data_IF_107764043981
#
_entry.id   IF_107764043981
#
_cell.length_a   1.000
_cell.length_b   1.000
_cell.length_c   1.000
_cell.angle_alpha   90.00
_cell.angle_beta   90.00
_cell.angle_gamma   90.00
#
_symmetry.space_group_name_H-M   'P 1'
#
loop_
_entity.id
_entity.type
_entity.pdbx_description
1 polymer ?
#
# COMPACT_ATOMS: atom_id res chain seq x y z
N UNK A 1 -42.77 -8.58 15.51
CA UNK A 1 -41.54 -8.83 15.68
C UNK A 1 -40.99 -10.37 14.46
N UNK A 2 -39.87 -9.39 13.70
CA UNK A 2 -39.77 -10.39 13.20
C UNK A 2 -38.03 -11.03 12.95
N UNK A 3 -37.71 -11.91 13.04
CA UNK A 3 -36.51 -12.40 13.41
C UNK A 3 -35.40 -12.27 12.06
N UNK A 4 -34.26 -11.47 11.79
CA UNK A 4 -33.04 -12.01 10.66
C UNK A 4 -32.38 -12.71 11.23
N UNK A 5 -32.34 -14.00 10.59
CA UNK A 5 -31.49 -14.81 10.93
C UNK A 5 -29.98 -15.00 10.23
N UNK A 6 -29.02 -14.42 10.80
CA UNK A 6 -27.78 -14.37 9.95
C UNK A 6 -27.10 -15.81 9.99
N UNK A 7 -26.95 -16.50 9.35
CA UNK A 7 -26.27 -18.37 9.35
C UNK A 7 -24.68 -18.01 9.36
N UNK A 8 -24.04 -19.53 9.59
CA UNK A 8 -22.64 -18.62 9.98
C UNK A 8 -21.74 -18.52 9.16
N UNK A 9 -22.64 -19.04 7.94
CA UNK A 9 -21.42 -18.92 6.36
C UNK A 9 -21.48 -17.16 6.28
N UNK A 10 -21.63 -16.54 6.56
CA UNK A 10 -21.82 -14.93 5.94
C UNK A 10 -20.80 -14.64 7.37
N UNK A 11 -20.68 -15.00 8.76
CA UNK A 11 -20.26 -14.29 10.01
C UNK A 11 -19.14 -13.72 9.43
N UNK A 12 -17.96 -14.31 8.67
CA UNK A 12 -16.71 -13.90 8.72
C UNK A 12 -16.75 -12.00 7.81
N UNK A 13 -17.89 -12.55 6.67
CA UNK A 13 -17.87 -11.50 6.02
C UNK A 13 -18.87 -10.00 6.62
N UNK A 14 -19.46 -10.61 7.41
CA UNK A 14 -20.17 -9.57 8.57
C UNK A 14 -19.34 -8.46 9.14
N UNK A 15 -18.38 -9.64 9.71
CA UNK A 15 -17.40 -9.29 10.67
C UNK A 15 -16.22 -8.33 10.13
N UNK A 16 -15.71 -8.92 8.79
CA UNK A 16 -14.91 -8.08 8.11
C UNK A 16 -15.92 -6.23 7.51
N UNK A 17 -16.49 -6.47 7.11
CA UNK A 17 -17.70 -5.25 7.42
C UNK A 17 -17.51 -4.31 8.12
N UNK A 18 -17.99 -5.09 9.26
CA UNK A 18 -18.31 -4.07 10.20
C UNK A 18 -16.84 -3.60 11.08
N UNK A 19 -16.00 -4.21 10.77
CA UNK A 19 -14.56 -3.79 11.51
C UNK A 19 -14.09 -2.90 10.22
N UNK A 20 -14.67 -3.06 9.13
CA UNK A 20 -14.35 -1.67 8.21
C UNK A 20 -14.91 0.03 8.59
N UNK A 21 -15.67 0.04 9.53
CA UNK A 21 -16.74 0.89 9.88
C UNK A 21 -15.24 1.86 11.04
N UNK A 22 -15.01 2.64 10.65
CA UNK A 22 -14.02 4.22 11.05
C UNK A 22 -15.11 5.51 11.74
N UNK A 23 -14.51 5.59 13.16
CA UNK A 23 -14.91 6.41 13.79
C UNK A 23 -14.63 8.15 12.81
N UNK A 24 -15.63 9.00 12.18
CA UNK A 24 -15.18 10.45 11.48
C UNK A 24 -15.57 9.35 9.64
N UNK A 25 -16.28 8.28 9.66
CA UNK A 25 -16.20 7.94 8.00
C UNK A 25 -17.87 9.02 7.50
N UNK A 26 -17.27 9.52 6.30
CA UNK A 26 -18.22 10.39 5.51
C UNK A 26 -20.10 9.81 5.95
N UNK A 27 -20.09 8.45 5.45
CA UNK A 27 -21.21 8.07 5.58
C UNK A 27 -21.25 6.98 6.70
N UNK A 28 -21.64 7.33 7.81
CA UNK A 28 -21.52 6.32 9.24
C UNK A 28 -22.66 5.43 9.42
N UNK A 29 -22.93 4.48 7.82
CA UNK A 29 -24.64 3.51 8.13
C UNK A 29 -23.81 2.77 7.82
N UNK A 30 -24.65 1.63 8.44
CA UNK A 30 -24.78 0.37 7.17
C UNK A 30 -26.28 0.36 6.55
N UNK A 31 -26.53 0.21 5.63
CA UNK A 31 -27.53 -0.13 4.76
C UNK A 31 -28.36 -1.04 4.35
N UNK A 32 -29.74 -1.73 4.77
CA UNK A 32 -29.76 -2.89 4.37
C UNK A 32 -31.20 -2.67 2.96
N UNK A 33 -30.64 -3.41 2.15
CA UNK A 33 -31.31 -3.52 1.10
C UNK A 33 -32.40 -4.76 0.36
N UNK A 34 -33.30 -4.76 0.93
CA UNK A 34 -34.13 -6.02 1.58
C UNK A 34 -35.34 -5.99 -0.21
N UNK A 35 -34.73 -7.22 -1.04
CA UNK A 35 -35.47 -7.52 -2.18
C UNK A 35 -36.42 -8.96 -1.99
N UNK A 36 -37.04 -9.13 -3.52
CA UNK A 36 -37.32 -10.41 -3.20
C UNK A 36 -36.61 -11.51 -2.44
N UNK A 37 -35.47 -11.77 -2.93
CA UNK A 37 -34.74 -12.52 -3.14
C UNK A 37 -33.79 -12.71 -2.03
N UNK A 38 -33.27 -11.73 -1.41
CA UNK A 38 -32.23 -11.54 -1.35
C UNK A 38 -31.86 -10.37 -0.34
N UNK A 39 -31.35 -10.15 1.53
CA UNK A 39 -31.56 -8.76 2.15
C UNK A 39 -29.69 -9.13 1.62
N UNK A 40 -29.34 -7.36 1.35
CA UNK A 40 -27.89 -6.82 0.76
C UNK A 40 -27.73 -6.01 2.38
N UNK A 41 -26.05 -6.24 2.72
CA UNK A 41 -26.22 -5.10 3.91
C UNK A 41 -24.84 -4.61 3.43
N UNK A 42 -24.58 -3.12 3.21
CA UNK A 42 -24.04 -2.50 2.46
C UNK A 42 -22.81 -1.80 3.58
N UNK A 43 -21.83 -1.57 3.23
CA UNK A 43 -21.03 -0.80 4.50
C UNK A 43 -19.83 -0.62 4.07
N UNK A 44 -19.08 -0.03 4.94
CA UNK A 44 -17.88 -0.12 4.87
C UNK A 44 -17.06 1.65 4.76
N UNK A 45 -15.55 1.99 4.36
CA UNK A 45 -15.34 3.39 4.15
C UNK A 45 -15.77 3.80 2.75
N UNK A 46 -15.85 4.93 2.47
CA UNK A 46 -16.62 5.94 1.11
C UNK A 46 -15.14 5.15 0.04
N UNK A 47 -14.36 4.99 0.06
CA UNK A 47 -13.40 4.65 -0.43
C UNK A 47 -13.03 3.00 -0.37
N UNK A 48 -13.48 2.44 0.05
CA UNK A 48 -13.74 0.81 0.40
C UNK A 48 -14.73 -0.06 0.58
N UNK A 49 -15.89 0.46 0.24
CA UNK A 49 -17.43 -0.06 0.35
C UNK A 49 -17.17 -1.73 0.15
N UNK A 50 -17.95 -2.34 1.17
CA UNK A 50 -18.40 -3.75 1.19
C UNK A 50 -19.98 -3.82 0.85
N UNK A 51 -20.23 -5.10 0.17
CA UNK A 51 -21.60 -5.22 0.30
C UNK A 51 -21.73 -6.89 0.86
N UNK A 52 -22.08 -7.71 1.70
CA UNK A 52 -22.49 -8.88 1.66
C UNK A 52 -24.24 -9.06 1.39
N UNK A 53 -24.16 -10.17 0.79
CA UNK A 53 -25.63 -10.62 0.06
C UNK A 53 -26.20 -11.97 1.17
N UNK A 54 -26.93 -11.99 1.75
CA UNK A 54 -27.90 -13.15 2.31
C UNK A 54 -28.83 -13.38 1.31
N UNK A 55 -29.07 -14.87 0.71
CA UNK A 55 -30.34 -15.49 0.01
C UNK A 55 -31.71 -15.32 1.47
N UNK A 56 -32.49 -14.76 1.39
CA UNK A 56 -34.27 -14.79 2.02
C UNK A 56 -34.35 -16.33 2.32
N UNK A 57 -34.59 -16.43 3.63
CA UNK A 57 -35.80 -17.52 3.55
C UNK A 57 -36.72 -17.71 3.11
N UNK A 58 -37.39 -18.86 2.88
CA UNK A 58 -38.76 -18.98 2.42
C UNK A 58 -39.96 -18.12 3.17
N UNK A 59 -39.61 -18.43 4.65
CA UNK A 59 -40.92 -17.84 5.25
C UNK A 59 -40.08 -16.85 6.03
N UNK A 60 -38.96 -15.71 5.27
CA UNK A 60 -38.58 -14.49 5.97
C UNK A 60 -39.19 -13.08 6.14
N UNK A 61 -40.13 -13.09 7.08
CA UNK A 61 -41.28 -12.16 7.30
C UNK A 61 -41.10 -10.74 6.92
N UNK A 62 -39.66 -10.13 6.33
CA UNK A 62 -39.29 -8.68 6.33
C UNK A 62 -40.17 -8.27 4.93
N UNK A 63 -40.97 -7.06 5.14
CA UNK A 63 -41.38 -6.08 3.48
C UNK A 63 -40.05 -6.05 3.03
N UNK A 64 -40.10 -5.93 1.75
CA UNK A 64 -39.11 -5.28 0.83
C UNK A 64 -39.02 -4.08 1.32
N UNK A 65 -38.09 -3.37 1.43
CA UNK A 65 -37.66 -1.92 1.47
C UNK A 65 -35.86 -1.49 1.50
N UNK A 66 -35.61 -0.33 1.86
CA UNK A 66 -34.71 0.32 1.79
C UNK A 66 -34.29 0.89 2.86
N UNK A 67 -33.01 0.51 4.03
CA UNK A 67 -33.39 1.74 5.52
C UNK A 67 -31.80 1.38 5.77
N UNK A 68 -31.35 2.64 6.52
CA UNK A 68 -29.92 2.52 7.23
C UNK A 68 -30.11 2.40 8.79
N UNK A 69 -29.09 2.15 9.40
CA UNK A 69 -28.62 2.15 10.60
C UNK A 69 -27.71 2.73 10.88
N UNK A 70 -27.08 3.35 12.14
CA UNK A 70 -26.21 4.04 12.59
C UNK A 70 -25.08 2.60 12.49
N UNK A 71 -23.71 3.08 11.64
CA UNK A 71 -22.67 1.37 11.43
C UNK A 71 -22.46 1.43 12.83
N UNK A 72 -22.32 2.32 13.74
CA UNK A 72 -21.44 1.74 15.18
C UNK A 72 -22.53 1.21 16.00
N UNK A 73 -24.10 2.13 15.93
CA UNK A 73 -24.83 0.50 16.12
C UNK A 73 -25.02 -0.87 16.24
N UNK A 74 -24.94 -0.68 14.72
CA UNK A 74 -25.03 -1.82 14.35
C UNK A 74 -23.62 -2.96 14.17
N UNK A 75 -22.03 -2.18 14.48
CA UNK A 75 -21.20 -2.60 15.06
C UNK A 75 -21.18 -3.39 16.44
N UNK A 76 -21.69 -2.39 17.23
CA UNK A 76 -21.73 -2.73 18.88
C UNK A 76 -23.00 -3.91 18.35
N UNK A 77 -24.00 -3.96 17.94
CA UNK A 77 -24.45 -5.06 18.34
C UNK A 77 -24.04 -6.61 17.65
N UNK A 78 -23.27 -6.55 16.45
CA UNK A 78 -22.54 -7.22 16.14
C UNK A 78 -21.59 -8.28 16.98
N UNK A 79 -20.83 -7.22 17.14
CA UNK A 79 -19.75 -7.14 18.65
C UNK A 79 -19.83 -8.04 19.40
N UNK A 80 -21.35 -7.91 20.05
CA UNK A 80 -21.96 -8.64 21.20
C UNK A 80 -22.21 -10.00 20.37
N UNK A 81 -22.25 -10.69 19.97
CA UNK A 81 -22.05 -11.86 19.36
C UNK A 81 -21.09 -12.85 19.31
N UNK A 82 -19.85 -12.77 19.72
CA UNK A 82 -18.58 -13.21 19.51
C UNK A 82 -18.56 -14.92 20.13
N UNK A 83 -19.15 -15.25 20.98
CA UNK A 83 -19.21 -16.85 21.25
C UNK A 83 -19.89 -17.41 20.30
N UNK A 84 -21.17 -16.94 19.66
CA UNK A 84 -21.95 -17.29 18.59
C UNK A 84 -21.58 -17.30 17.52
N UNK A 85 -20.51 -16.25 17.46
CA UNK A 85 -19.47 -16.46 15.79
C UNK A 85 -18.54 -17.77 16.08
N UNK A 86 -17.87 -17.42 17.11
CA UNK A 86 -16.96 -18.62 17.10
C UNK A 86 -17.26 -19.65 17.10
N UNK A 87 -18.33 -20.15 17.46
CA UNK A 87 -19.10 -21.88 18.15
C UNK A 87 -19.84 -21.57 16.51
N UNK A 88 -19.90 -20.74 15.49
CA UNK A 88 -20.60 -21.05 14.34
C UNK A 88 -22.18 -21.44 14.18
N UNK A 89 -23.07 -20.44 15.03
CA UNK A 89 -24.58 -20.90 15.91
C UNK A 89 -25.48 -19.74 14.75
N UNK A 90 -26.53 -19.75 14.45
CA UNK A 90 -27.03 -18.92 13.93
C UNK A 90 -27.32 -17.84 15.02
N UNK A 91 -27.51 -16.04 14.13
CA UNK A 91 -27.54 -15.18 15.15
C UNK A 91 -28.82 -14.48 14.64
N UNK A 92 -29.17 -14.29 16.12
CA UNK A 92 -31.05 -13.94 15.56
C UNK A 92 -31.33 -12.58 15.82
N UNK A 93 -31.30 -11.29 14.89
CA UNK A 93 -31.91 -10.19 15.50
C UNK A 93 -33.22 -9.86 15.04
N UNK A 94 -33.81 -8.98 16.25
CA UNK A 94 -35.45 -8.63 15.64
C UNK A 94 -35.58 -7.18 15.04
N UNK A 95 -36.79 -7.12 14.18
CA UNK A 95 -36.76 -6.02 13.24
C UNK A 95 -38.56 -5.84 14.39
N UNK A 96 -38.54 -4.91 14.54
CA UNK A 96 -39.64 -4.29 14.89
C UNK A 96 -40.06 -3.00 14.88
N UNK A 97 -41.28 -3.05 14.26
CA UNK A 97 -41.92 -1.36 13.53
C UNK A 97 -42.57 -0.69 14.99
N UNK A 98 -41.55 0.57 15.02
CA UNK A 98 -42.36 1.97 15.98
C UNK A 98 -43.04 2.41 15.55
N UNK A 99 -44.11 1.96 16.08
CA UNK A 99 -45.64 2.98 16.17
C UNK A 99 -45.42 4.67 16.19
N UNK A 100 -44.13 5.01 17.20
CA UNK A 100 -43.97 5.82 17.10
C UNK A 100 -43.54 7.32 16.63
N UNK A 101 -42.53 6.28 15.93
CA UNK A 101 -41.21 7.17 15.44
C UNK A 101 -41.46 7.17 13.69
N UNK A 102 -42.54 6.03 13.09
CA UNK A 102 -42.97 5.58 11.78
C UNK A 102 -41.89 4.58 11.30
N UNK A 103 -41.01 3.91 11.74
CA UNK A 103 -39.75 3.55 11.83
C UNK A 103 -39.51 2.15 12.02
N UNK A 104 -38.93 1.48 11.57
CA UNK A 104 -38.08 0.40 12.05
C UNK A 104 -36.94 -0.19 12.80
N UNK A 105 -36.74 -0.16 13.44
CA UNK A 105 -36.36 -1.37 14.77
C UNK A 105 -35.18 -2.29 14.48
N UNK A 106 -33.66 -2.37 14.42
CA UNK A 106 -33.21 -3.53 15.17
C UNK A 106 -32.62 -3.43 16.34
N UNK A 107 -33.02 -4.61 17.33
CA UNK A 107 -32.67 -4.75 18.24
C UNK A 107 -32.09 -6.15 18.68
N UNK A 108 -31.56 -6.47 20.06
CA UNK A 108 -30.75 -7.48 20.10
C UNK A 108 -30.38 -7.70 21.36
N UNK A 109 -29.82 -8.10 21.78
CA UNK A 109 -28.99 -8.55 23.22
C UNK A 109 -27.64 -9.32 22.69
N UNK A 110 -26.55 -8.30 24.05
CA UNK A 110 -25.70 -8.82 23.70
C UNK A 110 -25.31 -10.30 24.41
N UNK A 111 -24.44 -11.17 24.48
CA UNK A 111 -23.91 -12.02 25.53
C UNK A 111 -23.91 -11.91 27.14
N UNK A 112 -23.85 -10.82 27.24
CA UNK A 112 -23.83 -10.16 28.66
C UNK A 112 -25.29 -9.67 28.82
N UNK A 113 -26.19 -10.11 28.39
CA UNK A 113 -27.55 -9.59 28.44
C UNK A 113 -27.90 -8.49 28.66
N UNK A 114 -27.09 -7.38 27.06
CA UNK A 114 -27.27 -6.14 27.64
C UNK A 114 -28.05 -5.78 26.23
N UNK A 115 -29.39 -5.22 26.28
CA UNK A 115 -30.33 -4.79 25.60
C UNK A 115 -29.68 -3.46 24.37
N UNK A 116 -29.93 -3.72 23.25
CA UNK A 116 -29.31 -3.03 22.24
C UNK A 116 -30.18 -2.77 21.08
N UNK A 117 -30.72 -1.75 20.40
CA UNK A 117 -31.35 -1.05 19.57
C UNK A 117 -31.05 -0.01 18.86
N UNK A 118 -31.13 -0.05 17.75
CA UNK A 118 -30.67 0.78 16.32
C UNK A 118 -32.20 1.15 15.84
N UNK A 119 -32.55 2.63 15.36
CA UNK A 119 -33.47 3.04 14.93
C UNK A 119 -33.21 3.11 13.34
N UNK A 120 -34.28 2.49 12.34
CA UNK A 120 -33.81 3.36 11.01
C UNK A 120 -33.91 3.99 10.21
N UNK A 121 -32.95 4.76 9.95
CA UNK A 121 -33.10 6.36 8.92
C UNK A 121 -32.97 5.77 7.41
N UNK A 122 -33.44 6.97 6.89
CA UNK A 122 -33.65 6.48 5.08
C UNK A 122 -32.28 6.13 4.82
N UNK A 123 -31.92 5.30 3.48
CA UNK A 123 -31.20 4.86 3.31
C UNK A 123 -30.00 5.82 2.51
N UNK A 124 -29.04 4.89 2.53
CA UNK A 124 -27.51 5.80 2.66
C UNK A 124 -27.46 6.08 1.13
N UNK A 125 -27.95 7.11 0.21
CA UNK A 125 -27.77 7.34 -1.20
C UNK A 125 -26.35 7.14 -1.91
N UNK A 126 -25.24 6.95 -1.04
CA UNK A 126 -23.92 6.64 -1.65
C UNK A 126 -24.14 5.25 -1.65
N UNK A 127 -24.72 4.30 -0.58
CA UNK A 127 -24.58 2.90 -0.75
C UNK A 127 -25.44 2.54 -1.88
N UNK A 128 -26.82 3.03 -2.10
CA UNK A 128 -27.27 2.59 -2.85
C UNK A 128 -26.88 2.88 -4.65
N UNK A 129 -26.16 3.83 -4.59
CA UNK A 129 -26.12 4.45 -5.88
C UNK A 129 -24.68 3.17 -6.34
N UNK A 130 -23.60 2.86 -5.03
CA UNK A 130 -23.28 1.80 -5.07
C UNK A 130 -23.89 0.49 -5.71
N UNK A 131 -24.99 0.32 -5.15
CA UNK A 131 -25.65 -1.58 -5.04
C UNK A 131 -25.83 -1.57 -6.12
N UNK A 132 -26.49 0.07 -7.35
CA UNK A 132 -27.19 -0.21 -7.89
C UNK A 132 -25.99 -0.02 -9.51
N UNK A 133 -24.92 0.47 -9.06
CA UNK A 133 -23.55 0.35 -10.08
C UNK A 133 -22.95 -1.55 -9.94
N UNK A 134 -23.06 -2.24 -9.06
CA UNK A 134 -22.74 -3.34 -8.72
C UNK A 134 -23.08 -4.07 -10.08
N UNK A 135 -24.60 -4.19 -10.20
CA UNK A 135 -25.92 -4.93 -10.97
C UNK A 135 -25.82 -4.15 -12.37
N UNK A 136 -25.73 -2.54 -12.75
CA UNK A 136 -25.46 -2.27 -13.74
C UNK A 136 -24.35 -2.21 -14.44
N UNK A 137 -23.26 -2.41 -13.63
CA UNK A 137 -21.81 -2.15 -15.03
C UNK A 137 -21.82 -3.32 -15.56
N UNK A 138 -20.88 -3.15 -16.41
CA UNK A 138 -20.44 -4.32 -17.71
C UNK A 138 -19.19 -5.24 -16.18
N UNK A 139 -19.40 -6.08 -16.18
CA UNK A 139 -18.30 -6.92 -15.51
C UNK A 139 -17.64 -7.99 -16.68
N UNK A 140 -16.43 -8.21 -16.06
CA UNK A 140 -15.43 -9.47 -16.67
C UNK A 140 -15.88 -10.76 -15.32
N UNK A 141 -15.68 -11.88 -15.96
CA UNK A 141 -16.16 -13.09 -15.10
C UNK A 141 -14.37 -13.85 -15.22
N UNK A 142 -13.86 -14.20 -14.41
CA UNK A 142 -12.72 -14.95 -14.20
C UNK A 142 -12.69 -15.92 -13.63
N UNK A 143 -11.94 -17.25 -13.76
CA UNK A 143 -11.58 -18.27 -12.65
C UNK A 143 -11.38 -17.57 -11.35
N UNK A 144 -11.41 -18.08 -10.22
CA UNK A 144 -10.85 -17.79 -9.22
C UNK A 144 -9.43 -18.46 -9.07
N UNK A 145 -9.14 -19.45 -9.82
CA UNK A 145 -7.97 -19.93 -10.07
C UNK A 145 -6.86 -18.82 -10.62
N UNK A 146 -7.27 -18.65 -11.59
CA UNK A 146 -6.67 -17.70 -12.59
C UNK A 146 -6.18 -16.49 -11.88
N UNK A 147 -7.72 -15.67 -10.74
CA UNK A 147 -7.10 -14.31 -10.11
C UNK A 147 -6.34 -14.88 -8.93
N UNK A 148 -6.40 -15.85 -8.14
CA UNK A 148 -5.13 -16.40 -7.60
C UNK A 148 -3.42 -16.25 -8.05
N UNK A 149 -3.05 -16.99 -9.57
CA UNK A 149 -2.29 -16.53 -10.13
C UNK A 149 -2.19 -15.50 -10.40
N UNK A 150 -3.17 -14.41 -10.97
CA UNK A 150 -2.57 -12.92 -11.36
C UNK A 150 -2.43 -12.32 -9.54
N UNK A 151 -2.83 -12.63 -8.82
CA UNK A 151 -2.28 -12.12 -6.98
C UNK A 151 -1.11 -12.70 -6.99
N UNK A 152 -0.40 -14.06 -7.13
CA UNK A 152 0.90 -14.41 -7.05
C UNK A 152 1.84 -12.99 -7.85
N UNK A 153 1.51 -13.49 -9.42
CA UNK A 153 2.46 -12.45 -9.92
C UNK A 153 2.36 -10.76 -9.39
N UNK A 154 1.81 -10.41 -9.25
CA UNK A 154 1.63 -8.94 -8.32
C UNK A 154 2.21 -9.06 -7.03
N UNK A 155 2.52 -10.27 -6.46
CA UNK A 155 3.15 -10.30 -5.62
C UNK A 155 4.43 -10.16 -5.20
N UNK A 156 5.39 -11.07 -6.32
CA UNK A 156 6.43 -11.05 -7.03
C UNK A 156 6.81 -9.48 -7.29
N UNK A 157 5.58 -8.89 -7.84
CA UNK A 157 6.33 -7.69 -8.45
C UNK A 157 6.47 -6.26 -7.03
N UNK A 158 5.98 -6.62 -6.03
CA UNK A 158 5.90 -6.08 -4.72
C UNK A 158 7.64 -5.48 -4.49
N UNK A 159 7.36 -4.21 -4.40
CA UNK A 159 6.40 -3.14 -4.27
C UNK A 159 5.85 -2.77 -5.49
N UNK A 160 4.36 -2.09 -5.42
CA UNK A 160 4.09 -1.34 -6.65
C UNK A 160 3.06 -0.78 -6.29
N UNK A 161 2.83 0.80 -6.89
CA UNK A 161 1.59 1.60 -7.11
C UNK A 161 0.22 1.30 -7.25
N UNK A 162 1.17 0.79 -8.52
CA UNK A 162 -0.99 0.12 -10.01
C UNK A 162 0.22 -1.30 -10.45
N UNK A 163 -0.67 -2.54 -10.37
CA UNK A 163 -0.20 -3.83 -11.17
C UNK A 163 -1.56 -3.35 -12.17
N UNK A 164 -1.10 -3.53 -13.41
CA UNK A 164 -1.96 -3.81 -14.35
C UNK A 164 -1.73 -5.18 -15.51
N UNK A 165 -2.73 -6.17 -15.69
CA UNK A 165 -3.26 -6.82 -16.44
C UNK A 165 -3.46 -6.76 -17.77
N UNK A 166 -2.88 -6.09 -19.20
CA UNK A 166 -4.03 -6.19 -20.31
C UNK A 166 -4.10 -7.34 -21.04
N UNK A 167 -5.37 -7.89 -21.37
CA UNK A 167 -6.03 -8.87 -22.05
C UNK A 167 -5.97 -9.12 -23.63
N UNK A 168 -6.04 -7.55 -23.82
CA UNK A 168 -6.13 -7.26 -25.20
C UNK A 168 -4.73 -7.27 -25.85
N UNK A 169 -3.72 -6.74 -25.21
CA UNK A 169 -2.56 -6.55 -25.29
C UNK A 169 -1.30 -7.69 -24.81
N UNK A 170 -1.82 -8.80 -23.99
CA UNK A 170 -1.48 -10.12 -23.29
C UNK A 170 0.09 -9.55 -22.60
N UNK A 171 -0.50 -8.58 -22.00
CA UNK A 171 0.99 -7.54 -20.93
C UNK A 171 0.67 -7.79 -19.52
N UNK A 172 1.61 -7.83 -18.76
CA UNK A 172 2.02 -7.56 -17.57
C UNK A 172 2.38 -6.12 -17.33
N UNK A 173 2.48 -5.27 -16.56
CA UNK A 173 3.01 -3.78 -16.39
C UNK A 173 2.45 -3.82 -14.92
N UNK A 174 3.63 -2.84 -13.80
CA UNK A 174 3.04 -2.20 -12.60
C UNK A 174 4.06 -0.87 -12.71
N UNK A 175 3.77 0.47 -12.04
CA UNK A 175 4.30 1.16 -11.33
C UNK A 175 5.03 1.09 -10.31
N UNK A 176 5.96 1.49 -10.26
CA UNK A 176 6.83 1.57 -9.11
C UNK A 176 7.81 3.04 -9.17
N UNK A 177 8.09 3.58 -8.34
CA UNK A 177 8.79 4.51 -8.21
C UNK A 177 8.35 5.49 -9.22
N UNK A 178 7.04 5.79 -9.93
CA UNK A 178 6.67 6.52 -10.57
C UNK A 178 7.38 5.95 -12.25
N UNK A 179 7.82 4.84 -12.38
CA UNK A 179 8.24 4.00 -13.47
C UNK A 179 6.65 3.11 -13.89
N UNK A 180 6.90 3.04 -15.32
CA UNK A 180 5.87 1.66 -15.48
C UNK A 180 6.76 0.61 -16.13
N UNK A 181 6.84 -0.68 -15.43
CA UNK A 181 7.77 -1.22 -15.78
C UNK A 181 7.28 -2.69 -16.70
N UNK A 182 7.30 -3.06 -17.47
CA UNK A 182 6.69 -4.44 -17.89
C UNK A 182 7.69 -5.62 -17.40
N UNK A 183 6.59 -7.01 -17.43
CA UNK A 183 7.11 -7.70 -17.02
C UNK A 183 6.35 -9.23 -18.22
N UNK A 184 7.33 -10.44 -18.43
CA UNK A 184 7.25 -11.29 -19.28
C UNK A 184 6.12 -11.71 -18.50
N UNK A 185 5.39 -12.41 -18.86
CA UNK A 185 3.78 -13.33 -18.82
C UNK A 185 4.73 -14.50 -18.29
N UNK A 186 4.54 -15.16 -16.91
CA UNK A 186 5.20 -16.42 -16.39
C UNK A 186 4.47 -17.36 -17.56
N UNK A 187 4.94 -18.53 -17.90
CA UNK A 187 5.13 -19.52 -18.63
C UNK A 187 3.42 -20.43 -18.70
N UNK A 188 2.75 -20.47 -19.61
CA UNK A 188 1.73 -20.95 -19.51
C UNK A 188 0.25 -20.15 -18.89
N UNK A 189 0.76 -19.02 -18.26
CA UNK A 189 -0.09 -17.87 -17.96
C UNK A 189 -1.16 -16.95 -18.48
N UNK A 190 -2.34 -17.51 -18.63
CA UNK A 190 -3.53 -16.61 -19.82
C UNK A 190 -3.98 -15.69 -18.78
N UNK A 191 -3.70 -14.42 -19.70
CA UNK A 191 -4.59 -12.84 -19.62
C UNK A 191 -6.18 -13.24 -19.81
N UNK A 192 -7.21 -13.42 -18.96
CA UNK A 192 -8.48 -13.23 -19.46
C UNK A 192 -9.33 -11.95 -19.26
N UNK A 193 -8.88 -11.06 -18.30
CA UNK A 193 -9.01 -10.04 -18.30
C UNK A 193 -8.50 -9.14 -18.21
N UNK A 194 -9.11 -7.37 -18.46
CA UNK A 194 -8.09 -5.93 -18.37
C UNK A 194 -8.78 -5.35 -16.77
N UNK A 195 -8.08 -5.68 -15.69
CA UNK A 195 -7.40 -5.47 -14.32
C UNK A 195 -6.17 -4.86 -14.55
N UNK A 196 -6.71 -3.30 -13.68
CA UNK A 196 -5.69 -2.25 -12.69
C UNK A 196 -5.61 -2.39 -11.18
N UNK A 197 -4.97 -2.56 -10.59
CA UNK A 197 -5.10 -2.80 -8.74
C UNK A 197 -4.20 -2.28 -8.16
N UNK A 198 -4.41 -1.22 -7.23
CA UNK A 198 -3.95 -1.03 -5.75
C UNK A 198 -3.25 -2.51 -5.04
N UNK A 199 -1.89 -1.83 -4.34
CA UNK A 199 -1.85 -2.79 -3.15
C UNK A 199 -3.17 -3.31 -2.25
N UNK A 200 -4.11 -2.45 -1.66
CA UNK A 200 -5.03 -2.20 -1.37
C UNK A 200 -6.37 -3.32 -2.05
N UNK A 201 -6.49 -2.91 -2.76
CA UNK A 201 -7.15 -4.26 -3.89
C UNK A 201 -6.95 -5.38 -4.08
N UNK A 202 -5.50 -5.55 -4.54
CA UNK A 202 -5.13 -6.83 -4.54
C UNK A 202 -4.76 -7.30 -3.05
N UNK A 203 -4.77 -7.21 -2.20
CA UNK A 203 -5.01 -8.19 -0.70
C UNK A 203 -6.57 -8.18 -0.50
N UNK A 204 -7.39 -7.36 -1.21
CA UNK A 204 -9.08 -7.76 -0.83
C UNK A 204 -9.46 -8.50 -2.24
N UNK A 205 -8.54 -8.94 -3.10
CA UNK A 205 -9.55 -9.07 -4.47
C UNK A 205 -8.45 -11.08 -3.76
N UNK A 206 -7.41 -11.07 -3.32
CA UNK A 206 -6.42 -11.88 -2.95
C UNK A 206 -7.46 -12.60 -2.08
N UNK A 207 -7.81 -12.21 -1.00
CA UNK A 207 -8.77 -12.59 -0.02
C UNK A 207 -9.90 -13.53 -0.32
N UNK A 208 -10.92 -12.45 -1.04
CA UNK A 208 -11.72 -13.18 -1.78
C UNK A 208 -11.98 -14.67 -2.40
N UNK A 209 -10.62 -14.55 -3.14
CA UNK A 209 -10.28 -15.35 -4.38
C UNK A 209 -9.84 -16.52 -2.96
N UNK A 210 -9.77 -16.44 -1.94
CA UNK A 210 -8.89 -17.63 -0.93
C UNK A 210 -10.08 -18.07 -0.38
N UNK A 211 -11.20 -17.41 0.15
CA UNK A 211 -12.03 -17.54 0.92
C UNK A 211 -13.30 -18.09 0.39
N UNK A 212 -13.81 -17.63 -0.61
CA UNK A 212 -15.09 -17.46 -1.64
C UNK A 212 -15.00 -19.17 -1.82
N UNK A 213 -16.15 -20.30 -2.31
CA UNK A 213 -16.59 -21.73 -2.48
C UNK A 213 -16.51 -21.34 -4.42
N UNK A 214 -17.00 -20.27 -4.64
CA UNK A 214 -17.65 -19.54 -5.93
C UNK A 214 -16.32 -20.12 -7.19
N UNK A 215 -16.46 -20.86 -8.13
CA UNK A 215 -15.07 -21.08 -9.31
C UNK A 215 -14.88 -19.86 -9.88
N UNK A 216 -15.10 -18.73 -10.10
CA UNK A 216 -15.74 -17.63 -10.76
C UNK A 216 -15.51 -16.24 -9.83
N UNK A 217 -14.93 -15.37 -10.01
CA UNK A 217 -15.46 -13.62 -9.86
C UNK A 217 -15.74 -12.91 -10.89
N UNK A 218 -16.56 -11.88 -10.53
CA UNK A 218 -16.78 -11.09 -11.24
C UNK A 218 -15.83 -9.72 -10.94
N UNK A 219 -15.90 -9.14 -12.37
CA UNK A 219 -14.56 -8.08 -11.81
C UNK A 219 -15.12 -6.68 -12.92
N UNK A 220 -15.43 -5.88 -12.00
CA UNK A 220 -15.55 -4.27 -13.03
C UNK A 220 -14.47 -3.58 -12.38
N UNK A 221 -13.76 -2.58 -13.71
CA UNK A 221 -12.59 -2.01 -13.46
C UNK A 221 -13.23 -0.47 -14.17
N UNK A 222 -13.33 0.71 -13.80
CA UNK A 222 -13.37 2.15 -14.63
C UNK A 222 -12.06 2.67 -13.93
N UNK A 223 -11.67 4.21 -14.62
CA UNK A 223 -10.89 5.25 -14.14
C UNK A 223 -10.42 4.92 -12.74
N UNK A 224 -11.68 5.22 -11.91
CA UNK A 224 -11.55 5.33 -10.44
C UNK A 224 -12.01 4.95 -9.36
N UNK A 225 -12.39 3.29 -10.39
CA UNK A 225 -12.29 2.30 -9.05
C UNK A 225 -12.15 0.84 -9.87
N UNK A 226 -12.06 -0.16 -8.59
CA UNK A 226 -12.15 -1.96 -8.87
C UNK A 226 -13.34 -2.42 -8.05
N UNK A 227 -14.24 -2.89 -8.66
CA UNK A 227 -15.38 -3.89 -7.73
C UNK A 227 -14.71 -5.38 -8.12
N UNK A 228 -15.12 -6.22 -6.99
CA UNK A 228 -14.63 -7.57 -6.89
C UNK A 228 -15.93 -8.11 -6.54
N UNK A 229 -16.55 -9.41 -7.11
CA UNK A 229 -17.84 -9.87 -6.82
C UNK A 229 -17.81 -11.65 -6.82
N UNK A 230 -17.90 -12.13 -5.67
CA UNK A 230 -18.10 -13.46 -5.36
C UNK A 230 -19.62 -13.81 -5.86
N UNK A 231 -20.36 -13.18 -5.93
CA UNK A 231 -22.39 -13.14 -5.63
C UNK A 231 -22.57 -13.32 -4.35
N UNK A 232 -21.75 -13.43 -3.46
CA UNK A 232 -22.06 -13.11 -2.02
C UNK A 232 -21.48 -12.22 -1.48
N UNK A 233 -20.44 -11.59 -1.59
CA UNK A 233 -19.42 -10.58 -0.94
C UNK A 233 -19.13 -9.94 -2.35
N UNK A 234 -19.19 -8.78 -2.16
CA UNK A 234 -18.83 -7.49 -3.26
C UNK A 234 -17.79 -6.58 -2.48
N UNK A 235 -16.97 -6.14 -3.09
CA UNK A 235 -15.56 -5.54 -2.49
C UNK A 235 -15.42 -3.98 -3.59
N UNK A 236 -15.26 -3.14 -3.25
CA UNK A 236 -15.02 -1.90 -3.91
C UNK A 236 -13.36 -1.34 -3.59
N UNK A 237 -13.07 -0.98 -3.92
CA UNK A 237 -11.75 -0.19 -4.16
C UNK A 237 -11.35 1.50 -4.86
N UNK A 238 -11.53 2.44 -4.15
CA UNK A 238 -10.48 3.42 -5.09
C UNK A 238 -9.63 3.57 -5.51
N UNK A 239 -9.03 3.57 -6.79
CA UNK A 239 -7.42 3.86 -7.68
C UNK A 239 -7.34 5.03 -7.46
N UNK A 240 -7.41 6.08 -7.44
CA UNK A 240 -6.69 7.56 -6.92
C UNK A 240 -6.46 7.93 -8.19
N UNK A 241 -7.37 7.84 -9.29
CA UNK A 241 -7.40 7.90 -10.44
C UNK A 241 -6.48 7.37 -11.86
N UNK A 242 -6.71 6.09 -12.18
CA UNK A 242 -6.14 5.20 -13.18
C UNK A 242 -5.68 6.26 -14.17
N UNK A 243 -6.73 6.92 -14.72
CA UNK A 243 -6.24 8.37 -15.29
C UNK A 243 -5.06 8.91 -15.68
N UNK A 244 -4.36 9.40 -14.53
CA UNK A 244 -3.08 9.69 -14.46
C UNK A 244 -2.17 8.64 -14.58
N UNK A 245 -2.28 7.45 -14.44
CA UNK A 245 -1.30 6.27 -14.49
C UNK A 245 -1.55 5.88 -15.87
N UNK A 246 -2.73 5.85 -16.92
CA UNK A 246 -2.48 5.57 -18.42
C UNK A 246 -2.13 7.12 -18.81
N UNK A 247 -2.31 8.41 -18.53
CA UNK A 247 -1.19 8.89 -19.41
C UNK A 247 0.23 8.95 -19.57
N UNK A 248 0.24 8.64 -18.43
CA UNK A 248 1.73 8.28 -17.96
C UNK A 248 2.64 7.77 -18.99
N UNK A 249 3.84 8.02 -19.44
CA UNK A 249 4.60 7.85 -20.89
C UNK A 249 5.42 7.33 -19.71
N UNK A 250 5.77 5.73 -20.30
CA UNK A 250 7.02 5.13 -19.39
C UNK A 250 8.52 6.10 -19.84
N UNK A 251 9.01 6.10 -18.48
CA UNK A 251 10.54 6.60 -18.78
C UNK A 251 11.64 5.31 -18.34
N UNK A 252 12.37 5.83 -19.33
CA UNK A 252 14.00 4.96 -19.91
C UNK A 252 15.06 5.45 -18.80
N UNK A 253 15.57 4.59 -17.92
CA UNK A 253 16.60 5.26 -17.26
C UNK A 253 17.62 4.10 -17.56
N UNK A 254 18.68 4.85 -17.91
CA UNK A 254 20.51 4.15 -17.17
C UNK A 254 20.88 4.22 -16.28
N UNK A 255 21.60 3.03 -15.85
CA UNK A 255 22.54 3.21 -14.57
C UNK A 255 23.80 4.06 -14.97
N UNK A 256 23.80 5.34 -14.56
CA UNK A 256 25.85 6.12 -15.03
C UNK A 256 26.72 5.47 -13.59
N UNK A 257 25.98 5.01 -12.47
CA UNK A 257 27.08 4.61 -11.73
C UNK A 257 26.18 3.66 -11.11
N UNK A 258 26.79 2.16 -9.99
CA UNK A 258 26.55 1.43 -9.07
C UNK A 258 27.75 0.94 -8.20
N UNK A 259 26.72 1.64 -6.43
CA UNK A 259 27.60 1.21 -5.78
C UNK A 259 26.82 0.13 -4.54
N UNK A 260 27.59 -0.47 -4.12
CA UNK A 260 27.35 -1.94 -3.10
C UNK A 260 27.48 -0.96 -1.21
N UNK A 261 26.44 -0.09 -1.02
CA UNK A 261 27.01 0.62 0.40
C UNK A 261 26.32 -0.35 1.48
N UNK A 262 27.53 -0.41 2.91
CA UNK A 262 26.25 -0.60 4.31
C UNK A 262 25.24 0.26 4.80
N UNK A 263 24.21 -0.69 4.95
CA UNK A 263 23.17 -0.10 5.31
C UNK A 263 22.76 0.38 6.35
N UNK A 264 23.94 0.16 7.51
CA UNK A 264 23.96 1.12 8.78
C UNK A 264 24.82 1.96 8.95
N UNK A 265 25.94 2.47 8.07
CA UNK A 265 26.43 3.36 8.23
C UNK A 265 25.93 4.23 7.31
N UNK A 266 25.23 4.29 6.00
CA UNK A 266 24.54 5.19 5.38
C UNK A 266 23.29 5.79 6.01
N UNK A 267 22.23 4.77 6.77
CA UNK A 267 21.51 5.11 8.02
C UNK A 267 22.04 6.02 8.75
N UNK A 268 22.73 5.50 9.14
CA UNK A 268 23.30 6.59 10.78
C UNK A 268 23.75 7.73 10.25
N UNK A 269 24.76 7.75 9.43
CA UNK A 269 24.81 9.28 8.89
C UNK A 269 23.82 9.89 8.31
N UNK A 270 22.92 9.63 7.25
CA UNK A 270 21.68 10.50 7.13
C UNK A 270 21.17 10.77 8.20
N UNK A 271 21.05 10.10 8.98
CA UNK A 271 20.07 10.54 10.19
C UNK A 271 20.54 11.63 11.19
N UNK A 272 21.94 11.56 11.40
CA UNK A 272 23.02 12.22 12.34
C UNK A 272 23.20 13.81 11.51
N UNK A 273 22.80 13.68 10.43
CA UNK A 273 22.69 15.37 9.18
C UNK A 273 22.03 15.77 9.46
N UNK A 274 20.16 15.22 9.93
CA UNK A 274 19.36 15.41 10.24
C UNK A 274 19.24 16.47 11.70
N UNK A 275 20.43 15.59 12.54
CA UNK A 275 20.16 16.45 13.60
C UNK A 275 21.42 17.67 13.83
N UNK A 276 22.05 17.93 12.72
CA UNK A 276 23.15 19.01 12.58
C UNK A 276 21.65 20.49 12.45
N UNK A 277 21.43 21.47 13.12
CA UNK A 277 20.60 22.05 12.88
C UNK A 277 20.17 23.16 11.62
N UNK A 278 22.08 23.20 11.19
CA UNK A 278 22.35 23.85 9.96
C UNK A 278 22.20 23.09 8.44
N UNK A 279 22.83 22.10 8.88
CA UNK A 279 22.30 20.87 7.47
C UNK A 279 20.90 20.51 7.34
N UNK A 280 20.35 20.58 8.90
CA UNK A 280 18.70 20.00 8.19
C UNK A 280 18.18 21.56 7.74
N UNK A 281 18.60 22.75 7.86
CA UNK A 281 17.87 23.59 7.47
C UNK A 281 18.57 24.01 5.73
N UNK A 282 19.73 23.48 5.59
CA UNK A 282 19.89 23.58 4.61
C UNK A 282 19.61 22.67 3.55
N UNK A 283 19.01 21.37 3.69
CA UNK A 283 17.86 20.25 3.93
C UNK A 283 18.83 20.18 2.36
N UNK A 284 20.53 19.93 2.21
CA UNK A 284 21.33 19.39 1.08
C UNK A 284 22.06 18.33 1.98
N UNK A 285 21.79 17.26 0.81
CA UNK A 285 23.34 16.44 1.00
C UNK A 285 24.32 16.33 -0.47
N UNK A 286 25.46 15.61 -0.05
CA UNK A 286 26.35 15.72 -1.23
C UNK A 286 26.33 14.10 -1.25
N UNK A 287 26.77 13.61 -2.30
CA UNK A 287 26.83 12.14 -3.11
C UNK A 287 28.52 12.20 -4.01
N UNK A 288 29.14 12.17 -3.16
CA UNK A 288 30.48 12.22 -3.87
C UNK A 288 31.18 10.54 -4.46
N UNK A 289 30.93 10.14 -5.56
CA UNK A 289 31.44 8.86 -6.49
C UNK A 289 32.57 8.91 -7.00
N UNK A 290 33.49 8.25 -6.97
CA UNK A 290 35.20 7.77 -7.51
C UNK A 290 34.82 6.25 -7.99
N UNK A 291 35.56 6.14 -8.88
CA UNK A 291 35.82 4.75 -9.05
C UNK A 291 35.85 3.55 -7.89
N UNK A 292 36.79 4.42 -6.70
CA UNK A 292 37.17 3.50 -5.22
C UNK A 292 36.81 3.85 -4.23
N UNK A 293 36.04 4.93 -4.38
CA UNK A 293 35.27 5.52 -2.77
C UNK A 293 34.08 6.58 -3.03
N UNK A 294 33.34 6.31 -1.89
CA UNK A 294 32.11 7.14 -2.43
C UNK A 294 32.19 7.57 -0.47
N UNK A 295 31.52 9.32 -0.83
CA UNK A 295 31.81 9.96 0.47
C UNK A 295 30.24 10.22 0.28
N UNK A 296 29.81 10.57 1.46
CA UNK A 296 28.22 11.28 1.92
C UNK A 296 28.76 12.42 2.52
N UNK A 297 28.59 13.61 2.15
CA UNK A 297 29.15 14.74 2.55
C UNK A 297 27.44 16.00 2.83
N UNK A 298 27.76 16.97 3.94
CA UNK A 298 27.03 18.02 3.77
C UNK A 298 28.10 19.34 4.33
N UNK A 299 27.99 20.30 3.61
CA UNK A 299 28.27 21.77 4.42
C UNK A 299 28.10 22.81 4.17
N UNK A 300 27.64 23.84 5.12
CA UNK A 300 26.99 25.07 4.92
C UNK A 300 28.55 26.14 5.30
N UNK A 301 28.29 27.40 5.47
CA UNK A 301 29.37 28.42 5.70
C UNK A 301 29.38 28.41 7.69
N UNK A 302 28.68 27.62 8.71
CA UNK A 302 28.56 27.32 9.65
C UNK A 302 28.76 26.04 10.02
N UNK A 303 28.12 24.91 9.32
CA UNK A 303 28.56 23.55 9.76
C UNK A 303 28.69 22.77 8.51
N UNK A 304 29.59 21.01 8.57
CA UNK A 304 29.88 20.93 8.17
C UNK A 304 30.53 18.89 8.41
N UNK A 305 30.02 18.03 7.90
CA UNK A 305 29.91 16.76 8.15
C UNK A 305 30.15 15.92 6.77
N UNK A 306 31.24 15.28 6.85
CA UNK A 306 31.73 14.18 5.65
C UNK A 306 31.70 12.61 6.43
N UNK A 307 31.38 11.44 5.82
CA UNK A 307 31.71 10.04 5.76
C UNK A 307 32.28 9.56 4.43
N UNK A 308 33.07 8.97 4.46
CA UNK A 308 33.66 8.07 3.35
C UNK A 308 32.77 6.62 4.06
N UNK A 309 32.08 6.11 2.96
CA UNK A 309 30.88 5.17 2.90
C UNK A 309 32.01 4.06 3.16
N UNK A 310 31.34 2.95 3.49
CA UNK A 310 31.94 1.74 3.24
C UNK A 310 31.36 0.54 2.12
N UNK A 311 32.26 0.87 1.06
CA UNK A 311 31.51 -0.04 0.08
C UNK A 311 32.23 -1.23 -0.51
N UNK A 312 31.43 -1.87 -0.93
CA UNK A 312 32.10 -3.53 -1.10
C UNK A 312 32.34 -3.90 -2.98
N UNK A 313 31.53 -2.80 -3.83
CA UNK A 313 31.81 -2.80 -5.10
C UNK A 313 31.13 -0.95 -5.51
N UNK A 314 32.00 -0.54 -6.42
CA UNK A 314 31.85 0.64 -6.85
C UNK A 314 31.44 0.33 -8.86
N UNK A 315 31.02 1.01 -9.50
CA UNK A 315 31.00 1.37 -10.70
C UNK A 315 30.48 2.12 -11.17
N UNK A 316 30.88 3.16 -11.69
CA UNK A 316 31.19 4.22 -12.29
C UNK A 316 32.54 5.07 -13.47
N UNK A 317 31.82 5.91 -14.81
CA UNK A 317 32.79 5.77 -15.95
C UNK A 317 33.67 6.73 -15.28
N UNK A 318 33.49 7.69 -14.53
CA UNK A 318 33.98 9.43 -14.00
C UNK A 318 33.76 9.58 -12.93
N UNK A 319 34.40 10.14 -12.21
CA UNK A 319 34.59 10.90 -10.96
C UNK A 319 33.14 12.02 -10.86
N UNK A 320 31.96 11.69 -9.93
CA UNK A 320 30.78 12.68 -10.07
C UNK A 320 30.62 13.24 -8.59
N UNK A 321 29.80 14.04 -8.71
CA UNK A 321 29.46 14.56 -7.40
C UNK A 321 27.88 15.15 -7.48
N UNK A 322 27.12 14.72 -6.72
CA UNK A 322 25.69 15.08 -6.48
C UNK A 322 24.94 15.15 -5.31
N UNK A 323 24.02 16.53 -5.71
CA UNK A 323 23.26 16.71 -4.56
C UNK A 323 21.63 16.26 -4.61
N UNK A 324 21.43 15.95 -3.43
CA UNK A 324 20.16 14.89 -2.86
C UNK A 324 19.61 15.91 -1.74
N UNK A 325 18.20 15.85 -1.79
CA UNK A 325 17.32 16.68 -0.90
C UNK A 325 17.64 15.64 0.71
N UNK A 326 17.59 16.29 1.42
CA UNK A 326 18.31 15.40 2.82
C UNK A 326 16.70 14.72 3.23
N UNK A 327 15.96 15.32 3.25
CA UNK A 327 14.44 14.93 3.59
C UNK A 327 13.57 14.01 2.82
N UNK A 328 14.40 14.19 1.78
CA UNK A 328 13.76 13.25 0.38
C UNK A 328 13.67 12.28 0.77
N UNK A 329 15.70 11.86 1.40
CA UNK A 329 16.48 10.81 1.58
C UNK A 329 15.88 9.87 2.86
N UNK A 330 15.98 11.18 3.42
CA UNK A 330 15.17 10.09 5.03
C UNK A 330 13.96 9.82 5.12
N UNK A 331 12.80 10.12 4.12
CA UNK A 331 11.56 9.30 3.63
C UNK A 331 11.48 8.15 3.50
N UNK A 332 12.76 7.22 2.54
CA UNK A 332 13.55 6.20 2.01
C UNK A 332 12.83 5.40 3.11
N UNK A 333 12.29 4.24 2.84
CA UNK A 333 12.26 3.24 3.75
C UNK A 333 13.09 2.21 3.50
N UNK A 334 14.40 2.39 3.52
CA UNK A 334 15.66 1.48 3.70
C UNK A 334 14.99 0.23 4.57
N UNK A 335 14.77 -0.78 4.07
CA UNK A 335 14.36 -2.15 5.14
C UNK A 335 15.70 -2.59 5.48
N UNK A 336 15.97 -2.66 6.48
CA UNK A 336 16.50 -3.55 7.62
C UNK A 336 16.27 -4.88 6.53
N UNK A 337 17.18 -5.76 5.88
CA UNK A 337 16.40 -6.99 5.57
C UNK A 337 17.23 -7.17 6.88
N UNK A 338 16.30 -8.20 7.59
CA UNK A 338 17.50 -8.52 8.78
C UNK A 338 18.26 -9.44 8.51
N UNK A 339 18.63 -10.17 7.69
CA UNK A 339 20.29 -10.69 7.47
C UNK A 339 21.18 -9.68 6.53
N UNK A 340 20.63 -8.71 5.70
CA UNK A 340 21.88 -8.16 4.97
C UNK A 340 21.93 -6.81 5.39
N UNK A 341 23.93 -6.62 5.34
CA UNK A 341 24.50 -5.45 6.19
C UNK A 341 24.84 -4.77 4.72
N UNK A 342 24.21 -4.73 3.68
CA UNK A 342 24.59 -3.56 2.10
C UNK A 342 23.54 -3.59 1.49
N UNK A 343 23.25 -2.92 0.95
CA UNK A 343 22.11 -2.85 -0.27
C UNK A 343 22.88 -1.72 -1.15
N UNK A 344 22.49 -1.82 -2.44
CA UNK A 344 22.76 -1.61 -3.96
C UNK A 344 21.99 0.38 -4.04
N UNK A 345 22.84 0.48 -4.19
CA UNK A 345 22.35 2.16 -4.94
C UNK A 345 22.47 2.12 -6.10
N UNK A 346 21.77 3.17 -7.11
CA UNK A 346 22.20 3.12 -8.27
C UNK A 346 22.05 4.78 -9.03
N UNK A 347 23.02 5.62 -9.44
CA UNK A 347 22.76 6.88 -10.34
C UNK A 347 21.98 6.20 -11.56
N UNK A 348 20.59 7.12 -11.82
CA UNK A 348 19.88 6.58 -12.98
C UNK A 348 19.80 8.26 -13.97
N UNK A 349 19.74 8.24 -15.27
CA UNK A 349 20.02 9.49 -16.13
C UNK A 349 18.81 8.63 -17.24
N UNK A 350 17.69 9.41 -17.12
CA UNK A 350 16.94 9.21 -18.68
C UNK A 350 17.05 9.88 -19.38
N UNK A 351 16.56 10.06 -20.58
CA UNK A 351 16.69 10.89 -22.16
C UNK A 351 16.92 12.46 -22.12
N UNK A 352 15.89 12.64 -20.68
CA UNK A 352 16.00 14.17 -20.90
C UNK A 352 16.37 14.78 -19.52
N UNK A 353 18.06 14.19 -19.41
CA UNK A 353 19.00 13.89 -18.65
C UNK A 353 18.84 14.48 -16.72
N UNK A 354 17.33 14.35 -16.71
CA UNK A 354 16.79 13.86 -15.15
C UNK A 354 17.23 12.86 -14.44
N UNK A 355 18.24 13.15 -13.29
CA UNK A 355 19.10 11.75 -12.23
C UNK A 355 17.98 11.58 -11.54
N UNK A 356 18.18 10.48 -10.97
CA UNK A 356 17.61 9.85 -9.58
C UNK A 356 18.21 8.72 -9.10
N UNK A 357 18.76 8.71 -7.13
CA UNK A 357 18.98 7.77 -6.67
C UNK A 357 18.33 6.57 -6.62
N UNK A 358 18.18 5.44 -7.54
CA UNK A 358 17.74 4.46 -7.09
C UNK A 358 18.06 3.27 -6.15
N UNK A 359 17.20 2.91 -5.43
CA UNK A 359 17.47 2.43 -4.50
C UNK A 359 16.63 1.22 -4.78
N UNK A 360 17.67 -0.32 -4.64
CA UNK A 360 17.43 -1.70 -4.74
C UNK A 360 17.39 -2.55 -3.63
N UNK A 361 16.49 -3.85 -3.82
CA UNK A 361 16.47 -4.73 -2.78
C UNK A 361 16.60 -5.81 -3.18
N UNK A 362 17.20 -7.10 -2.12
CA UNK A 362 17.45 -8.49 -3.00
C UNK A 362 16.74 -9.42 -4.08
N UNK A 363 15.26 -9.17 -3.80
CA UNK A 363 14.59 -9.56 -5.04
C UNK A 363 14.69 -9.37 -6.36
N UNK A 364 14.55 -7.73 -6.66
CA UNK A 364 14.62 -6.76 -7.35
C UNK A 364 16.18 -6.04 -7.77
N UNK A 365 17.07 -6.60 -8.75
CA UNK A 365 18.49 -6.14 -8.59
C UNK A 365 18.02 -5.46 -10.29
N UNK A 366 17.22 -5.33 -10.86
CA UNK A 366 17.13 -4.42 -11.95
C UNK A 366 16.04 -3.02 -11.67
N UNK A 367 15.24 -3.16 -11.52
CA UNK A 367 14.39 -1.92 -10.99
C UNK A 367 14.70 -1.44 -9.50
N UNK A 368 14.72 -0.44 -9.35
CA UNK A 368 14.95 0.10 -7.50
C UNK A 368 13.45 0.31 -7.19
N UNK A 369 13.34 0.02 -6.05
CA UNK A 369 11.58 -0.21 -5.35
C UNK A 369 11.13 1.60 -5.37
N UNK A 370 12.41 2.61 -4.77
CA UNK A 370 12.45 3.68 -4.53
C UNK A 370 13.20 4.83 -4.98
N UNK A 371 13.25 5.50 -5.19
CA UNK A 371 14.72 6.76 -5.50
C UNK A 371 13.79 8.09 -5.08
N UNK A 372 15.16 8.94 -5.03
CA UNK A 372 15.14 10.17 -4.58
C UNK A 372 15.58 10.96 -5.81
N UNK A 373 15.46 12.43 -6.03
CA UNK A 373 15.97 12.94 -7.38
C UNK A 373 16.91 13.70 -7.15
N UNK A 374 18.17 12.95 -8.01
CA UNK A 374 19.41 14.18 -7.95
C UNK A 374 19.69 15.41 -8.91
N UNK A 375 20.44 16.46 -8.14
CA UNK A 375 21.04 17.42 -8.81
C UNK A 375 22.85 16.99 -9.18
N UNK A 376 23.44 17.68 -10.30
CA UNK A 376 24.77 17.65 -10.53
C UNK A 376 25.33 18.67 -9.57
N UNK A 377 26.28 18.91 -8.68
CA UNK A 377 27.08 19.63 -7.82
C UNK A 377 28.53 19.97 -8.38
N UNK A 378 28.91 19.42 -9.33
CA UNK A 378 30.05 19.26 -9.75
C UNK A 378 30.97 20.65 -9.66
N UNK A 379 30.35 21.97 -9.33
CA UNK A 379 30.95 23.19 -8.55
C UNK A 379 30.93 23.19 -7.53
N UNK A 380 30.74 22.47 -6.69
CA UNK A 380 30.94 22.19 -5.33
C UNK A 380 32.12 21.27 -4.78
N UNK A 381 32.46 20.52 -6.26
CA UNK A 381 33.94 19.33 -5.64
C UNK A 381 35.27 20.13 -5.75
N UNK A 382 35.16 21.48 -5.94
CA UNK A 382 36.92 21.66 -5.31
C UNK A 382 37.32 22.16 -3.73
N UNK A 383 35.78 22.79 -3.59
CA UNK A 383 35.67 22.61 -1.73
C UNK A 383 35.63 21.33 -0.87
N UNK A 384 34.87 20.29 -1.66
CA UNK A 384 34.52 18.92 -1.05
C UNK A 384 35.90 18.53 -0.91
N UNK A 385 36.72 18.53 -1.81
CA UNK A 385 37.99 17.98 -2.14
C UNK A 385 38.87 18.05 -1.02
N UNK A 386 39.07 19.74 -0.75
CA UNK A 386 39.77 20.13 0.35
C UNK A 386 39.43 19.86 1.66
N UNK A 387 38.40 19.49 2.13
CA UNK A 387 37.67 19.00 3.13
C UNK A 387 38.60 17.44 3.53
N UNK A 388 38.00 16.62 2.31
CA UNK A 388 38.30 15.42 2.49
C UNK A 388 39.97 15.26 2.69
N UNK A 389 40.73 15.89 1.95
CA UNK A 389 42.26 15.93 2.09
C UNK A 389 42.81 16.46 3.46
N UNK A 390 41.67 17.41 4.14
CA UNK A 390 42.17 17.57 5.37
C UNK A 390 42.11 16.84 6.55
N UNK A 391 40.69 15.98 6.10
CA UNK A 391 40.22 14.86 7.08
C UNK A 391 40.98 13.90 7.19
N UNK A 392 41.79 13.78 5.95
CA UNK A 392 42.59 12.71 6.10
C UNK A 392 44.04 12.92 6.47
N UNK A 393 44.06 14.02 6.31
CA UNK A 393 45.68 14.65 7.25
C UNK A 393 45.47 14.25 8.47
N UNK A 394 44.15 14.54 9.07
CA UNK A 394 44.12 14.32 10.52
C UNK A 394 44.21 13.14 11.59
N UNK A 395 43.82 12.25 10.28
CA UNK A 395 43.34 10.32 10.19
C UNK A 395 44.79 10.13 10.53
N UNK A 396 45.80 10.26 9.38
CA UNK A 396 47.38 9.81 9.74
C UNK A 396 47.96 10.34 10.80
N UNK A 397 47.66 11.65 11.48
CA UNK A 397 48.37 12.19 12.50
C UNK A 397 48.38 11.55 13.57
N UNK A 398 47.10 10.77 13.77
CA UNK A 398 47.21 9.97 15.15
C UNK A 398 47.87 8.16 15.02
N UNK A 399 48.78 7.79 13.54
CA UNK A 399 49.35 6.77 13.70
C UNK A 399 50.75 6.85 13.95
N UNK A 400 51.01 8.11 14.34
CA UNK A 400 52.49 8.25 14.72
C UNK A 400 53.12 9.21 15.52
N UNK A 401 52.71 8.83 16.86
CA UNK A 401 52.74 8.91 17.87
C UNK A 401 53.63 7.96 19.42
N UNK A 402 53.57 6.71 18.67
CA UNK A 402 54.50 5.73 19.56
C UNK A 402 56.03 5.71 19.17
N UNK A 403 56.64 6.46 19.46
CA UNK A 403 58.35 6.45 19.17
C UNK A 403 58.98 7.88 20.08
N UNK A 404 58.50 6.68 21.41
CA UNK A 404 59.26 7.15 23.05
C UNK A 404 59.05 6.00 23.62
N UNK A 405 60.04 4.50 22.85
CA UNK A 405 60.36 4.04 24.06
C UNK A 405 61.52 4.34 24.79
N UNK A 406 60.81 4.12 26.02
CA UNK A 406 61.52 4.67 27.52
C UNK A 406 62.46 3.25 27.04
N UNK A 407 64.01 3.01 27.03
CA UNK A 407 65.12 2.36 27.04
C UNK A 407 65.15 2.07 29.12
N UNK A 408 64.82 1.24 29.74
CA UNK A 408 65.30 1.05 30.78
C UNK A 408 66.82 1.64 31.27
N UNK A 409 66.38 2.24 32.70
CA UNK A 409 67.16 2.20 34.23
C UNK A 409 65.87 2.61 35.35
#
# INVERSE_FOLDING_TARGET
MHPINFQPEIHAQLTELVSGIKKGNKHPFVTFNITEDALYIIGGETESLMMVKQTREQDCPLEKGMFSYSATAFANLWHGQQTLINEKKTISLQFRHDDQQDGVLLEGRTEMNSFRYALAQPACDHHLTFFNKVFTSPNETIDTKHVREICGVAGECAPFSIFEVSKDNNTVQFERDNDIIPIELPEGMKIGVNLAITPEAKRSLEALAQNTKNKTISIYTDDDQVIFSDGQTVKSHDLGSLRAYREKQRQNFEAIAKMIVNIFEFKSERDNFQKIEEIKKANQALLYITQDSMYFASFTPQAGALMKLTTSSITTSQEQLYSVNLNALAKIKIKNITTAKQFKMTVLRNTQGELKLGFHNDRDKEYSYDSVPLEHAQSLLPELKHIIETSELDSNANEQNDLFGYDDV
#
